data_IF_133445710126
#
_entry.id   IF_133445710126
#
_cell.length_a   1.000
_cell.length_b   1.000
_cell.length_c   1.000
_cell.angle_alpha   90.00
_cell.angle_beta   90.00
_cell.angle_gamma   90.00
#
_symmetry.space_group_name_H-M   'P 1'
#
loop_
_entity.id
_entity.type
_entity.pdbx_description
1 polymer ?
#
# COMPACT_ATOMS: atom_id res chain seq x y z
N UNK A 1 3.63 -3.57 9.92
CA UNK A 1 3.85 -3.07 8.37
C UNK A 1 4.40 -4.58 7.79
N UNK A 2 3.51 -4.34 6.34
CA UNK A 2 3.83 -5.26 5.90
C UNK A 2 3.80 -5.00 4.25
N UNK A 3 4.58 -5.10 3.35
CA UNK A 3 5.10 -4.57 2.02
C UNK A 3 4.43 -5.57 0.63
N UNK A 4 3.74 -5.51 -0.07
CA UNK A 4 3.00 -6.50 -0.90
C UNK A 4 3.70 -5.76 -2.62
N UNK A 5 4.39 -6.35 -3.62
CA UNK A 5 3.71 -5.92 -4.71
C UNK A 5 3.22 -6.21 -5.51
N UNK A 6 2.54 -6.12 -6.79
CA UNK A 6 1.95 -6.32 -7.75
C UNK A 6 0.56 -7.10 -7.12
N UNK A 7 -0.23 -6.51 -6.20
CA UNK A 7 -1.21 -7.01 -5.51
C UNK A 7 -2.41 -6.37 -5.87
N UNK A 8 -3.28 -7.06 -6.17
CA UNK A 8 -4.62 -6.86 -6.81
C UNK A 8 -5.59 -6.08 -5.78
N UNK A 9 -5.71 -4.93 -6.53
CA UNK A 9 -6.66 -4.03 -5.89
C UNK A 9 -8.22 -4.32 -5.69
N UNK A 10 -8.45 -4.87 -6.78
CA UNK A 10 -9.62 -5.95 -7.59
C UNK A 10 -10.79 -6.01 -5.85
N UNK A 11 -9.95 -6.86 -4.91
CA UNK A 11 -10.35 -7.44 -3.71
C UNK A 11 -10.48 -6.38 -2.59
N UNK A 12 -10.25 -5.20 -2.73
CA UNK A 12 -10.19 -4.34 -1.46
C UNK A 12 -11.41 -3.14 -2.06
N UNK A 13 -11.45 -3.05 -3.61
CA UNK A 13 -12.67 -2.63 -3.74
C UNK A 13 -14.29 -2.87 -3.67
N UNK A 14 -15.21 -1.82 -3.69
CA UNK A 14 -16.40 -1.97 -3.17
C UNK A 14 -17.14 -2.54 -4.25
N UNK A 15 -16.66 -1.73 -5.62
CA UNK A 15 -16.51 -2.15 -7.41
C UNK A 15 -16.46 -3.38 -7.75
N UNK A 16 -15.31 -4.23 -7.25
CA UNK A 16 -14.75 -5.37 -7.62
C UNK A 16 -13.94 -4.95 -8.70
N UNK A 17 -13.15 -3.43 -8.84
CA UNK A 17 -12.59 -3.15 -10.14
C UNK A 17 -11.35 -2.30 -9.16
N UNK A 18 -10.42 -2.74 -10.37
CA UNK A 18 -8.55 -2.17 -9.83
C UNK A 18 -7.62 -2.99 -10.51
N UNK A 19 -6.45 -2.35 -10.99
CA UNK A 19 -5.62 -3.03 -11.75
C UNK A 19 -4.87 -3.91 -10.11
N UNK A 20 -3.46 -3.85 -10.46
CA UNK A 20 -2.54 -4.28 -9.63
C UNK A 20 -1.85 -2.97 -9.01
N UNK A 21 -1.75 -2.77 -7.86
CA UNK A 21 -0.41 -1.66 -7.29
C UNK A 21 0.74 -2.51 -7.25
N UNK A 22 1.60 -1.32 -7.67
CA UNK A 22 2.61 -1.54 -7.70
C UNK A 22 3.88 -2.22 -6.54
N UNK A 23 2.94 -1.26 -5.38
CA UNK A 23 3.53 -1.45 -3.72
C UNK A 23 1.77 -1.49 -3.14
N UNK A 24 1.94 -2.18 -2.40
CA UNK A 24 0.51 -2.31 -1.38
C UNK A 24 0.95 -2.27 -0.04
N UNK A 25 0.57 -1.40 1.28
CA UNK A 25 0.73 -1.48 2.37
C UNK A 25 0.13 -1.74 3.16
N UNK A 26 0.17 -2.71 4.21
CA UNK A 26 -0.25 -3.11 5.12
C UNK A 26 -0.39 -2.36 7.02
N UNK A 27 -0.81 -1.59 7.26
CA UNK A 27 -0.59 -1.05 8.41
C UNK A 27 -1.75 -1.40 9.28
N UNK A 28 -0.86 -1.19 10.69
CA UNK A 28 -1.78 -2.45 11.96
C UNK A 28 -1.58 -1.16 12.95
N UNK A 29 -1.16 -0.19 12.90
CA UNK A 29 -0.91 0.69 14.25
C UNK A 29 -0.57 2.06 13.63
N UNK A 30 -0.45 2.89 14.16
CA UNK A 30 -0.19 4.40 14.07
C UNK A 30 1.52 4.52 13.73
N UNK A 31 2.04 3.95 14.32
CA UNK A 31 3.32 3.72 13.84
C UNK A 31 3.76 2.84 12.49
N UNK A 32 3.10 2.00 12.05
CA UNK A 32 3.54 1.71 10.87
C UNK A 32 3.20 2.61 9.88
N UNK A 33 1.95 3.41 9.55
CA UNK A 33 1.71 4.35 8.83
C UNK A 33 2.84 5.47 9.22
N UNK A 34 3.62 5.68 9.89
CA UNK A 34 4.73 6.96 9.93
C UNK A 34 6.14 6.53 9.14
N UNK A 35 6.32 5.04 9.46
CA UNK A 35 7.42 3.96 8.88
C UNK A 35 6.99 3.83 7.41
N UNK A 36 5.92 3.57 6.92
CA UNK A 36 5.29 3.97 5.20
C UNK A 36 5.40 5.57 5.13
N UNK A 37 5.02 6.58 5.46
CA UNK A 37 5.13 7.75 4.55
C UNK A 37 6.33 8.00 4.57
N UNK A 38 7.75 7.82 5.73
CA UNK A 38 8.77 7.85 5.91
C UNK A 38 9.67 7.12 3.84
N UNK A 39 9.01 5.59 4.26
CA UNK A 39 9.26 4.65 3.33
C UNK A 39 8.99 5.42 1.86
N UNK A 40 7.65 6.05 1.58
CA UNK A 40 7.35 6.45 0.27
C UNK A 40 7.88 7.80 -0.37
N UNK A 41 8.09 8.41 0.85
CA UNK A 41 9.01 9.89 0.39
C UNK A 41 10.65 9.86 0.10
N UNK A 42 11.23 8.71 0.35
CA UNK A 42 12.65 8.50 0.38
C UNK A 42 12.51 7.90 -1.34
N UNK A 43 11.69 6.71 -1.24
CA UNK A 43 11.29 6.02 -2.53
C UNK A 43 10.72 7.00 -4.00
N UNK A 44 10.48 8.42 -3.51
CA UNK A 44 9.24 8.82 -4.53
C UNK A 44 8.11 8.38 -5.17
N UNK A 45 7.45 7.47 -4.17
CA UNK A 45 6.19 6.84 -4.58
C UNK A 45 5.12 8.05 -3.69
N UNK A 46 4.18 8.23 -4.84
CA UNK A 46 2.90 8.87 -4.65
C UNK A 46 1.88 8.44 -4.30
#
# INVERSE_FOLDING_TARGET
MKILKNKSLKEFTTFKIGGKASNFFEAKTFDDMKKIYVFAKENNLK
#
